data_IF_074830748932
#
_entry.id   IF_074830748932
#
_cell.length_a   1.000
_cell.length_b   1.000
_cell.length_c   1.000
_cell.angle_alpha   90.00
_cell.angle_beta   90.00
_cell.angle_gamma   90.00
#
_symmetry.space_group_name_H-M   'P 1'
#
loop_
_entity.id
_entity.type
_entity.pdbx_description
1 polymer ?
#
# COMPACT_ATOMS: atom_id res chain seq x y z
N UNK A 1 -43.37 49.54 -14.72
CA UNK A 1 -44.37 48.98 -13.85
C UNK A 1 -45.08 47.63 -14.55
N UNK A 2 -44.31 46.80 -14.86
CA UNK A 2 -43.75 45.66 -13.77
C UNK A 2 -45.27 44.46 -13.62
N UNK A 3 -44.82 43.52 -13.62
CA UNK A 3 -45.13 42.19 -13.71
C UNK A 3 -45.04 40.50 -14.46
N UNK A 4 -44.50 40.29 -13.61
CA UNK A 4 -43.78 38.77 -14.45
C UNK A 4 -44.84 38.10 -13.89
N UNK A 5 -44.91 36.98 -14.96
CA UNK A 5 -45.60 35.73 -14.46
C UNK A 5 -44.70 34.10 -15.54
N UNK A 6 -44.14 33.75 -14.94
CA UNK A 6 -43.49 32.27 -15.85
C UNK A 6 -44.57 31.17 -15.28
N UNK A 7 -45.33 30.71 -16.34
CA UNK A 7 -46.06 28.90 -16.27
C UNK A 7 -44.80 28.17 -16.91
N UNK A 8 -44.71 27.10 -16.27
CA UNK A 8 -44.00 26.02 -16.43
C UNK A 8 -44.34 25.23 -17.62
N UNK A 9 -43.55 24.65 -18.61
CA UNK A 9 -44.03 23.61 -19.22
C UNK A 9 -44.47 21.91 -18.48
N UNK A 10 -45.64 21.62 -19.12
CA UNK A 10 -45.69 20.33 -18.30
C UNK A 10 -45.40 18.69 -19.00
N UNK A 11 -45.39 18.23 -17.72
CA UNK A 11 -45.22 17.10 -17.73
C UNK A 11 -45.66 15.89 -18.37
N UNK A 12 -44.81 15.93 -19.63
CA UNK A 12 -45.50 14.72 -20.55
C UNK A 12 -44.79 13.03 -19.83
N UNK A 13 -45.86 12.11 -19.43
CA UNK A 13 -45.75 11.27 -19.00
C UNK A 13 -45.60 10.21 -20.67
N UNK A 14 -45.01 9.09 -20.66
CA UNK A 14 -44.68 8.63 -21.45
C UNK A 14 -43.26 7.82 -21.73
N UNK A 15 -42.77 6.80 -21.64
CA UNK A 15 -42.04 5.74 -21.66
C UNK A 15 -40.69 5.84 -20.61
N UNK A 16 -40.60 5.38 -19.61
CA UNK A 16 -39.75 4.90 -18.48
C UNK A 16 -39.56 3.13 -19.63
N UNK A 17 -37.79 3.25 -20.43
CA UNK A 17 -37.61 2.57 -21.28
C UNK A 17 -37.27 0.62 -19.62
N UNK A 18 -38.03 -0.29 -19.90
CA UNK A 18 -37.72 -1.09 -18.76
C UNK A 18 -36.15 -1.49 -18.64
N UNK A 19 -35.74 -1.52 -17.56
CA UNK A 19 -34.30 -1.16 -16.75
C UNK A 19 -33.45 -2.82 -17.21
N UNK A 20 -32.94 -2.21 -18.88
CA UNK A 20 -31.72 -3.55 -19.19
C UNK A 20 -30.25 -3.11 -17.98
N UNK A 21 -30.52 -1.59 -17.14
CA UNK A 21 -29.38 -1.43 -16.53
C UNK A 21 -29.50 -2.63 -15.06
N UNK A 22 -30.94 -3.16 -14.71
CA UNK A 22 -30.70 -4.23 -13.09
C UNK A 22 -30.44 -5.57 -13.85
N UNK A 23 -30.25 -6.10 -15.27
CA UNK A 23 -29.84 -7.48 -15.57
C UNK A 23 -28.87 -8.17 -15.25
N UNK A 24 -27.70 -7.12 -15.19
CA UNK A 24 -26.10 -6.68 -15.24
C UNK A 24 -25.80 -6.44 -14.34
N UNK A 25 -26.34 -5.84 -13.27
CA UNK A 25 -26.19 -5.48 -11.80
C UNK A 25 -24.73 -6.44 -11.27
N UNK A 26 -23.48 -5.68 -10.79
CA UNK A 26 -22.95 -6.08 -9.44
C UNK A 26 -23.73 -7.47 -8.66
N UNK A 27 -24.91 -7.16 -8.26
CA UNK A 27 -25.51 -8.43 -7.46
C UNK A 27 -26.13 -9.41 -8.22
N UNK A 28 -26.65 -8.92 -9.19
CA UNK A 28 -27.43 -9.76 -10.57
C UNK A 28 -26.28 -10.83 -11.15
N UNK A 29 -25.28 -10.59 -11.25
CA UNK A 29 -23.52 -11.16 -11.52
C UNK A 29 -23.56 -12.24 -10.74
N UNK A 30 -23.68 -11.75 -9.19
CA UNK A 30 -23.05 -12.06 -8.13
C UNK A 30 -24.66 -13.89 -8.41
N UNK A 31 -25.48 -13.19 -7.58
CA UNK A 31 -26.18 -14.14 -7.79
C UNK A 31 -26.77 -14.50 -9.08
N UNK A 32 -26.36 -14.48 -9.81
CA UNK A 32 -25.71 -15.57 -11.27
C UNK A 32 -25.30 -16.75 -11.24
N UNK A 33 -23.97 -15.92 -10.60
CA UNK A 33 -22.64 -17.15 -10.13
C UNK A 33 -23.09 -18.14 -9.19
N UNK A 34 -23.70 -17.44 -7.77
CA UNK A 34 -24.14 -18.22 -7.14
C UNK A 34 -25.27 -19.45 -7.27
N UNK A 35 -25.93 -19.06 -7.98
CA UNK A 35 -26.53 -19.90 -8.36
C UNK A 35 -26.22 -21.39 -9.65
N UNK A 36 -24.94 -20.89 -10.30
CA UNK A 36 -23.96 -21.54 -11.05
C UNK A 36 -23.07 -22.70 -10.41
N UNK A 37 -23.03 -22.13 -9.15
CA UNK A 37 -21.66 -23.34 -8.27
C UNK A 37 -22.48 -24.54 -7.89
N UNK A 38 -21.05 -25.32 -7.53
CA UNK A 38 -21.34 -26.57 -7.45
C UNK A 38 -21.97 -26.90 -6.03
N UNK A 39 -22.86 -28.01 -6.06
CA UNK A 39 -23.36 -28.57 -4.55
C UNK A 39 -22.31 -28.02 -3.74
N UNK A 40 -21.56 -29.35 -3.60
CA UNK A 40 -20.66 -29.07 -2.76
C UNK A 40 -19.95 -27.39 -1.87
N UNK A 41 -20.21 -26.76 -3.11
CA UNK A 41 -19.12 -24.88 -2.65
C UNK A 41 -20.34 -24.15 -2.29
N UNK A 42 -21.96 -24.23 -2.79
CA UNK A 42 -22.97 -23.83 -2.20
C UNK A 42 -24.00 -24.54 -0.54
N UNK A 43 -22.90 -25.70 -0.15
CA UNK A 43 -23.26 -26.22 1.46
C UNK A 43 -22.34 -25.47 1.98
N UNK A 44 -21.50 -24.74 1.66
CA UNK A 44 -20.17 -23.95 2.73
C UNK A 44 -20.81 -22.75 2.61
N UNK A 45 -21.74 -21.61 1.88
CA UNK A 45 -22.30 -20.38 1.81
C UNK A 45 -23.62 -20.28 3.42
N UNK A 46 -23.04 -19.46 4.03
CA UNK A 46 -23.96 -19.08 4.81
C UNK A 46 -25.02 -18.68 3.99
N UNK A 47 -26.21 -19.00 4.12
CA UNK A 47 -27.54 -18.08 3.28
C UNK A 47 -27.83 -16.73 3.62
N UNK A 48 -27.54 -16.25 5.32
CA UNK A 48 -28.12 -15.05 6.35
C UNK A 48 -26.30 -13.80 6.18
N UNK A 49 -25.49 -14.78 5.91
CA UNK A 49 -24.15 -14.12 5.94
C UNK A 49 -23.09 -14.12 4.79
N UNK A 50 -24.00 -13.56 3.27
CA UNK A 50 -23.76 -13.62 2.03
C UNK A 50 -22.63 -12.41 1.73
N UNK A 51 -22.15 -11.71 3.03
CA UNK A 51 -20.95 -10.99 2.85
C UNK A 51 -19.58 -11.86 3.10
N UNK A 52 -19.71 -12.87 3.93
CA UNK A 52 -18.45 -12.87 4.05
C UNK A 52 -18.38 -14.47 4.10
N UNK A 53 -17.81 -15.29 3.30
CA UNK A 53 -17.78 -16.94 2.34
C UNK A 53 -16.57 -17.11 3.15
N UNK A 54 -16.73 -17.79 4.40
CA UNK A 54 -15.49 -18.82 4.50
C UNK A 54 -15.53 -20.00 4.36
N UNK A 55 -14.65 -20.04 2.83
CA UNK A 55 -14.81 -21.58 1.89
C UNK A 55 -13.63 -22.83 3.08
N UNK A 56 -13.54 -22.25 3.73
CA UNK A 56 -12.73 -23.30 5.17
C UNK A 56 -13.27 -24.45 5.36
N UNK A 57 -14.59 -24.39 5.52
CA UNK A 57 -15.72 -25.52 5.61
C UNK A 57 -16.31 -26.26 4.63
N UNK A 58 -15.38 -26.18 3.70
CA UNK A 58 -16.56 -26.83 2.24
C UNK A 58 -15.50 -27.95 2.14
N UNK A 59 -16.12 -29.09 2.55
CA UNK A 59 -16.09 -30.39 2.47
C UNK A 59 -15.67 -31.27 0.79
N UNK A 60 -14.21 -31.47 0.64
CA UNK A 60 -14.08 -32.13 -0.80
C UNK A 60 -14.14 -30.72 -2.15
N UNK A 61 -13.20 -29.84 -1.75
CA UNK A 61 -12.55 -29.00 -2.43
C UNK A 61 -11.14 -29.46 -2.19
N UNK A 62 -10.16 -29.66 -3.42
CA UNK A 62 -8.98 -29.51 -3.65
C UNK A 62 -8.67 -27.78 -2.90
N UNK A 63 -7.00 -27.41 -2.85
CA UNK A 63 -6.65 -26.49 -2.63
C UNK A 63 -6.47 -25.36 -3.83
N UNK A 64 -6.60 -25.59 -4.88
CA UNK A 64 -6.58 -24.89 -5.96
C UNK A 64 -8.11 -24.35 -6.50
N UNK A 65 -9.26 -25.21 -6.44
CA UNK A 65 -10.51 -24.82 -6.31
C UNK A 65 -10.74 -23.99 -5.39
N UNK A 66 -10.75 -24.30 -3.98
CA UNK A 66 -10.69 -23.12 -2.71
C UNK A 66 -10.37 -22.02 -3.36
N UNK A 67 -8.87 -21.81 -3.39
CA UNK A 67 -7.93 -20.67 -4.27
C UNK A 67 -8.77 -19.72 -5.61
N UNK A 68 -9.55 -20.35 -5.95
CA UNK A 68 -10.23 -20.34 -7.11
C UNK A 68 -11.70 -19.57 -7.20
N UNK A 69 -12.44 -20.31 -5.86
CA UNK A 69 -13.59 -19.73 -5.34
C UNK A 69 -13.24 -18.50 -4.48
N UNK A 70 -12.65 -18.33 -4.09
CA UNK A 70 -12.09 -17.27 -2.91
C UNK A 70 -11.65 -16.21 -3.97
N UNK A 71 -10.97 -16.36 -5.01
CA UNK A 71 -10.60 -15.07 -5.90
C UNK A 71 -12.15 -14.63 -6.57
N UNK A 72 -12.90 -15.63 -6.92
CA UNK A 72 -13.85 -15.18 -8.21
C UNK A 72 -15.00 -14.31 -6.74
N UNK A 73 -14.99 -14.56 -5.85
CA UNK A 73 -15.98 -13.97 -4.81
C UNK A 73 -15.78 -12.81 -4.40
N UNK A 74 -13.94 -12.76 -4.09
CA UNK A 74 -13.40 -11.58 -4.30
C UNK A 74 -13.82 -10.34 -5.04
N UNK A 75 -13.63 -11.32 -6.30
CA UNK A 75 -13.77 -9.96 -7.64
C UNK A 75 -15.05 -9.77 -7.49
N UNK A 76 -16.39 -10.41 -7.80
CA UNK A 76 -17.84 -9.84 -7.15
C UNK A 76 -18.03 -8.86 -5.83
N UNK A 77 -17.15 -9.00 -4.84
CA UNK A 77 -16.92 -7.92 -4.04
C UNK A 77 -16.65 -6.62 -4.22
N UNK A 78 -15.74 -6.73 -5.36
CA UNK A 78 -14.63 -5.44 -5.38
C UNK A 78 -15.72 -4.63 -6.55
N UNK A 79 -16.71 -5.48 -7.74
CA UNK A 79 -17.21 -5.03 -8.36
C UNK A 79 -18.81 -4.15 -7.38
N UNK A 80 -19.44 -5.04 -6.65
CA UNK A 80 -20.34 -4.46 -5.44
C UNK A 80 -19.78 -3.26 -4.52
N UNK A 81 -18.92 -2.75 -4.07
CA UNK A 81 -17.95 -1.75 -3.52
C UNK A 81 -18.13 -0.71 -4.47
N UNK A 82 -17.25 -1.16 -5.74
CA UNK A 82 -17.26 -0.08 -6.51
C UNK A 82 -18.62 0.35 -7.28
N UNK A 83 -19.87 -0.49 -7.67
CA UNK A 83 -21.14 0.12 -8.13
C UNK A 83 -21.62 1.09 -6.75
N UNK A 84 -21.53 0.54 -5.67
CA UNK A 84 -21.60 1.79 -4.29
C UNK A 84 -21.31 2.70 -4.62
N UNK A 85 -19.62 2.75 -4.66
CA UNK A 85 -18.80 3.84 -4.94
C UNK A 85 -19.50 4.88 -5.89
N UNK A 86 -19.30 4.56 -7.68
CA UNK A 86 -19.47 5.22 -8.81
C UNK A 86 -20.89 5.30 -9.35
N UNK A 87 -21.76 4.75 -8.57
CA UNK A 87 -22.88 5.27 -9.50
C UNK A 87 -24.06 5.03 -8.04
N UNK A 88 -24.06 6.68 -7.64
CA UNK A 88 -25.03 7.15 -5.60
C UNK A 88 -26.38 6.80 -6.42
N UNK A 89 -26.67 7.34 -8.00
CA UNK A 89 -28.33 7.59 -7.96
C UNK A 89 -28.97 6.63 -8.17
N UNK A 90 -28.55 4.92 -7.80
CA UNK A 90 -29.40 4.30 -7.65
C UNK A 90 -29.18 3.99 -6.26
N UNK A 91 -27.96 4.17 -5.68
CA UNK A 91 -27.72 3.71 -3.78
C UNK A 91 -27.50 5.17 -3.34
N UNK A 92 -27.88 5.77 -2.29
CA UNK A 92 -27.77 6.62 -1.34
C UNK A 92 -26.39 6.21 -0.58
N UNK A 93 -25.27 6.91 -1.34
CA UNK A 93 -23.98 7.24 -0.93
C UNK A 93 -23.60 8.23 -0.04
N UNK A 94 -23.40 8.26 1.13
CA UNK A 94 -23.09 9.94 1.10
C UNK A 94 -21.30 10.30 0.66
N UNK A 95 -21.04 11.22 0.04
CA UNK A 95 -20.16 11.69 -0.19
C UNK A 95 -18.89 12.34 0.47
N UNK A 96 -19.87 13.06 1.70
CA UNK A 96 -19.58 13.67 2.84
C UNK A 96 -19.26 12.45 3.85
N UNK A 97 -19.38 11.04 4.01
CA UNK A 97 -18.79 10.75 5.03
C UNK A 97 -17.44 9.99 4.82
N UNK A 98 -17.45 9.74 3.18
CA UNK A 98 -16.08 9.30 2.86
C UNK A 98 -14.94 11.04 3.05
N UNK A 99 -14.98 11.96 2.55
CA UNK A 99 -14.30 12.89 2.88
C UNK A 99 -13.61 13.02 4.37
N UNK A 100 -14.77 12.74 5.24
CA UNK A 100 -14.41 12.73 6.87
C UNK A 100 -13.72 11.40 7.35
N UNK A 101 -13.62 10.25 6.34
CA UNK A 101 -12.88 9.12 6.46
C UNK A 101 -11.78 9.20 6.39
N UNK A 102 -11.47 9.89 5.14
CA UNK A 102 -10.17 10.00 4.58
C UNK A 102 -9.26 10.60 4.88
N UNK A 103 -9.65 12.06 5.73
CA UNK A 103 -9.12 13.19 6.78
C UNK A 103 -8.51 12.21 8.03
N UNK A 104 -9.58 11.38 8.36
CA UNK A 104 -9.85 11.21 9.76
C UNK A 104 -8.24 9.87 9.41
N UNK A 105 -8.32 8.99 8.64
CA UNK A 105 -6.87 8.11 8.14
C UNK A 105 -5.49 8.87 8.28
N UNK A 106 -5.87 10.14 7.62
CA UNK A 106 -5.12 11.05 7.24
C UNK A 106 -4.30 11.49 8.71
N UNK A 107 -5.00 11.99 9.32
CA UNK A 107 -4.92 12.83 11.03
C UNK A 107 -4.09 11.30 11.66
N UNK A 108 -4.57 10.14 11.36
CA UNK A 108 -4.14 9.52 12.41
C UNK A 108 -2.75 8.72 11.56
N UNK A 109 -2.66 8.93 10.46
CA UNK A 109 -1.22 8.47 10.15
C UNK A 109 -0.20 9.74 10.82
N UNK A 110 -1.00 10.57 10.38
CA UNK A 110 0.59 11.76 10.86
C UNK A 110 0.50 11.21 12.10
N UNK A 111 -0.38 11.41 13.02
CA UNK A 111 -0.41 10.90 14.74
C UNK A 111 0.73 9.79 15.15
N UNK A 112 0.58 8.98 14.45
CA UNK A 112 1.24 7.50 14.58
C UNK A 112 2.84 7.81 13.64
N UNK A 113 2.46 8.71 13.30
CA UNK A 113 4.29 9.14 12.59
C UNK A 113 4.91 10.11 13.19
N UNK A 114 4.40 11.11 14.10
CA UNK A 114 4.65 11.91 14.73
C UNK A 114 4.96 10.94 16.76
N UNK A 115 4.18 10.51 17.09
CA UNK A 115 4.62 9.51 18.35
C UNK A 115 5.82 8.64 17.82
N UNK A 116 5.71 7.94 16.88
CA UNK A 116 7.08 7.06 16.58
C UNK A 116 8.27 8.13 16.46
N UNK A 117 8.11 9.34 15.67
CA UNK A 117 9.63 9.93 16.01
C UNK A 117 9.94 10.61 17.62
N UNK A 118 9.05 10.60 18.26
CA UNK A 118 8.92 11.54 19.10
C UNK A 118 9.53 10.50 20.27
N UNK A 119 8.98 9.23 20.01
CA UNK A 119 9.47 7.75 21.13
C UNK A 119 10.93 7.92 20.74
N UNK A 120 11.44 7.41 18.93
CA UNK A 120 12.74 7.42 18.70
C UNK A 120 13.88 8.36 19.44
N UNK A 121 13.28 9.56 19.65
CA UNK A 121 14.25 11.07 20.26
C UNK A 121 14.24 10.55 21.72
N UNK A 122 13.27 10.55 22.54
CA UNK A 122 13.46 9.89 23.59
C UNK A 122 13.89 8.96 23.80
N UNK A 123 14.12 7.52 22.94
CA UNK A 123 14.98 6.09 23.45
C UNK A 123 15.97 6.72 22.93
N UNK A 124 16.74 7.50 22.39
CA UNK A 124 17.91 7.97 21.70
C UNK A 124 18.47 9.08 23.02
N UNK A 125 18.12 9.68 23.68
CA UNK A 125 18.27 10.61 24.44
C UNK A 125 18.52 9.69 25.73
N UNK A 126 17.79 8.55 26.17
CA UNK A 126 17.98 7.71 27.21
C UNK A 126 19.32 7.24 26.99
N UNK A 127 18.98 5.92 25.78
CA UNK A 127 20.19 5.52 25.35
C UNK A 127 22.03 6.36 25.51
N UNK A 128 22.11 7.63 25.09
CA UNK A 128 23.03 8.59 24.78
C UNK A 128 23.33 8.59 26.53
N UNK A 129 22.56 9.05 27.21
CA UNK A 129 22.59 8.93 28.95
C UNK A 129 23.14 8.05 29.56
N UNK A 130 22.79 6.93 28.85
CA UNK A 130 23.08 5.46 29.39
C UNK A 130 24.44 5.10 29.30
N UNK A 131 24.83 5.37 27.49
CA UNK A 131 26.18 5.01 27.58
C UNK A 131 27.14 5.98 27.84
N UNK A 132 26.82 7.31 28.55
CA UNK A 132 27.97 8.35 29.23
C UNK A 132 28.22 7.59 30.57
N UNK A 133 27.09 7.09 31.09
CA UNK A 133 27.02 6.98 32.81
C UNK A 133 28.03 5.71 32.75
N UNK A 134 27.67 4.09 31.55
CA UNK A 134 28.02 2.76 31.78
C UNK A 134 29.89 2.98 31.37
N UNK A 135 30.00 4.08 30.15
CA UNK A 135 31.10 3.63 29.68
C UNK A 135 31.28 2.78 28.70
N UNK A 136 29.99 1.53 28.57
CA UNK A 136 29.97 0.42 27.66
C UNK A 136 29.76 0.55 26.34
N UNK A 137 30.86 0.04 25.47
CA UNK A 137 30.40 -0.17 24.54
C UNK A 137 29.78 -0.73 24.06
N UNK A 138 29.21 -1.78 24.30
CA UNK A 138 27.80 -2.68 24.06
C UNK A 138 26.70 -1.30 23.79
N UNK A 139 26.35 -0.90 25.23
CA UNK A 139 25.05 0.13 25.02
C UNK A 139 25.99 1.26 24.11
N UNK A 140 26.73 2.11 23.55
CA UNK A 140 27.52 2.32 22.60
C UNK A 140 27.06 2.05 21.34
N UNK A 141 27.20 0.88 21.25
CA UNK A 141 26.50 0.64 19.67
C UNK A 141 24.94 0.58 19.15
N UNK A 142 24.13 0.03 20.59
CA UNK A 142 23.10 0.01 20.46
C UNK A 142 22.08 1.32 21.00
N UNK A 143 23.05 2.58 20.73
CA UNK A 143 22.77 3.90 20.97
C UNK A 143 22.92 4.85 19.58
N UNK A 144 24.37 3.84 18.63
CA UNK A 144 24.18 4.65 17.29
C UNK A 144 22.93 3.56 16.87
N UNK A 145 22.69 2.31 17.03
CA UNK A 145 21.48 1.93 15.99
C UNK A 145 19.94 3.13 16.27
N UNK A 146 19.85 3.47 17.50
CA UNK A 146 18.96 4.15 17.87
C UNK A 146 18.92 5.64 17.04
N UNK A 147 20.49 6.35 17.32
CA UNK A 147 20.27 7.27 16.28
C UNK A 147 20.09 7.19 14.81
N UNK A 148 20.47 6.25 14.14
CA UNK A 148 20.20 6.03 13.11
C UNK A 148 18.58 5.61 12.72
N UNK A 149 17.98 4.98 13.76
CA UNK A 149 16.40 5.00 13.46
C UNK A 149 16.06 5.98 13.19
N UNK A 150 16.28 7.15 14.18
CA UNK A 150 15.89 8.37 14.44
C UNK A 150 16.23 9.65 13.16
N UNK A 151 17.16 9.57 12.79
CA UNK A 151 17.25 9.68 11.31
C UNK A 151 16.18 9.29 9.89
N UNK A 152 16.25 7.90 9.98
CA UNK A 152 15.54 7.25 8.83
C UNK A 152 13.79 7.62 9.05
N UNK A 153 13.73 7.72 10.91
CA UNK A 153 12.15 8.45 11.00
C UNK A 153 11.89 10.12 10.68
N UNK A 154 13.34 10.65 10.68
CA UNK A 154 13.59 11.72 9.73
C UNK A 154 13.34 12.05 8.29
N UNK A 155 14.03 11.24 7.62
CA UNK A 155 13.76 11.00 6.29
C UNK A 155 12.12 11.06 6.06
N UNK A 156 11.39 10.20 6.96
CA UNK A 156 10.00 9.23 6.47
C UNK A 156 9.42 10.78 6.81
N UNK A 157 9.90 11.53 7.88
CA UNK A 157 8.81 12.50 8.29
C UNK A 157 9.11 13.63 7.34
N UNK A 158 9.94 13.67 7.02
CA UNK A 158 10.69 14.62 5.65
C UNK A 158 9.71 14.53 4.74
N UNK A 159 9.74 13.36 4.36
CA UNK A 159 9.49 12.76 2.90
C UNK A 159 7.55 13.02 2.99
N UNK A 160 7.16 12.99 4.04
CA UNK A 160 5.65 13.34 4.50
C UNK A 160 5.53 14.70 4.34
N UNK A 161 6.03 15.77 4.77
CA UNK A 161 5.95 17.03 4.24
C UNK A 161 6.49 17.54 3.57
N UNK A 162 6.88 17.03 2.55
CA UNK A 162 7.51 17.30 1.22
C UNK A 162 6.03 17.07 0.36
N UNK A 163 5.54 15.57 0.70
CA UNK A 163 4.40 15.83 0.06
C UNK A 163 3.21 17.09 0.13
N UNK A 164 3.16 17.43 1.17
CA UNK A 164 1.88 17.98 1.21
C UNK A 164 2.38 19.56 0.77
N UNK A 165 3.48 19.77 0.71
CA UNK A 165 3.71 20.93 0.18
C UNK A 165 4.04 20.88 -1.42
N UNK A 166 2.60 21.12 -2.16
CA UNK A 166 2.87 20.90 -3.84
C UNK A 166 2.96 22.74 -4.29
N UNK A 167 3.31 22.75 -5.06
CA UNK A 167 3.92 23.87 -6.05
C UNK A 167 3.52 23.08 -7.20
N UNK A 168 2.21 23.29 -7.77
CA UNK A 168 1.53 23.18 -9.34
C UNK A 168 2.29 23.12 -10.29
N UNK A 169 3.43 24.49 -10.40
CA UNK A 169 3.99 24.65 -11.01
C UNK A 169 5.17 23.92 -11.43
N UNK A 170 5.59 23.65 -10.57
CA UNK A 170 6.95 23.09 -10.14
C UNK A 170 6.65 21.75 -10.48
N UNK A 171 5.56 20.67 -9.98
CA UNK A 171 4.74 19.53 -9.40
C UNK A 171 3.48 19.56 -10.45
N UNK A 172 3.22 19.68 -11.68
CA UNK A 172 1.67 19.91 -12.06
C UNK A 172 0.76 18.58 -11.86
N UNK A 173 1.78 17.41 -11.19
CA UNK A 173 0.74 15.98 -11.35
C UNK A 173 0.76 15.81 -9.18
N UNK A 174 1.17 16.72 -8.78
CA UNK A 174 1.36 16.45 -7.24
C UNK A 174 2.97 16.06 -7.18
N UNK A 175 3.30 15.29 -5.68
CA UNK A 175 3.99 15.45 -5.00
C UNK A 175 4.36 13.57 -4.87
N UNK A 176 3.19 12.69 -4.58
CA UNK A 176 2.90 11.79 -4.10
C UNK A 176 4.11 10.60 -4.09
N UNK A 177 5.00 10.77 -5.84
CA UNK A 177 5.71 9.99 -5.73
C UNK A 177 6.89 9.86 -5.03
N UNK A 178 7.12 10.97 -4.33
CA UNK A 178 8.12 11.27 -3.32
C UNK A 178 8.20 10.27 -2.30
N UNK A 179 7.04 9.35 -2.13
CA UNK A 179 6.42 8.45 -1.03
C UNK A 179 7.63 7.20 -1.38
N UNK A 180 7.43 6.47 -2.17
CA UNK A 180 8.13 5.58 -2.28
C UNK A 180 9.62 5.67 -2.43
N UNK A 181 9.96 6.48 -3.01
CA UNK A 181 11.65 7.71 -3.13
C UNK A 181 12.09 7.58 -1.27
N UNK A 182 11.24 8.13 -0.70
CA UNK A 182 11.57 8.23 0.73
C UNK A 182 11.91 6.97 1.32
N UNK A 183 10.96 6.27 1.19
CA UNK A 183 10.57 4.55 1.39
C UNK A 183 12.06 3.92 1.44
N UNK A 184 12.50 4.15 -0.27
CA UNK A 184 13.58 3.64 -0.90
C UNK A 184 15.12 3.85 -0.25
N UNK A 185 15.44 4.99 -0.05
CA UNK A 185 16.61 5.91 0.66
C UNK A 185 16.49 5.19 2.36
N UNK A 186 15.32 5.54 3.28
CA UNK A 186 15.57 4.92 4.47
C UNK A 186 15.46 3.51 3.98
N UNK A 187 15.23 2.49 3.30
CA UNK A 187 15.24 1.11 3.43
C UNK A 187 17.25 0.69 3.22
N UNK A 188 17.50 1.45 1.87
CA UNK A 188 18.82 1.55 1.71
C UNK A 188 19.79 2.34 3.04
N UNK A 189 19.12 2.80 4.11
CA UNK A 189 19.80 3.34 4.86
C UNK A 189 20.14 1.95 5.79
N UNK A 190 18.89 1.29 6.13
CA UNK A 190 18.64 0.26 7.38
C UNK A 190 19.66 -1.08 6.24
N UNK A 191 19.64 -0.90 5.30
CA UNK A 191 20.64 -2.66 4.49
C UNK A 191 22.16 -2.11 4.76
N UNK A 192 22.13 -1.16 4.81
CA UNK A 192 23.64 -0.61 5.12
C UNK A 192 24.44 -0.57 6.11
N UNK A 193 23.28 -0.23 7.66
CA UNK A 193 23.50 -0.58 8.75
C UNK A 193 23.57 -2.01 9.12
N UNK A 194 22.58 -3.02 8.65
CA UNK A 194 22.73 -4.52 8.57
C UNK A 194 23.92 -4.88 8.08
N UNK A 195 24.61 -4.36 6.93
CA UNK A 195 25.92 -4.68 6.17
C UNK A 195 26.91 -4.04 7.29
N UNK A 196 27.02 -3.29 7.61
CA UNK A 196 27.70 -3.17 8.61
C UNK A 196 27.92 -3.61 10.07
N UNK A 197 26.85 -4.27 10.39
CA UNK A 197 26.88 -5.10 11.33
C UNK A 197 27.50 -6.50 11.55
N UNK A 198 27.24 -6.91 9.90
CA UNK A 198 27.68 -7.93 9.22
C UNK A 198 29.10 -8.37 9.32
N UNK A 199 29.78 -6.79 8.59
CA UNK A 199 31.33 -6.80 8.94
C UNK A 199 31.86 -6.67 10.28
N UNK A 200 31.73 -5.97 11.22
CA UNK A 200 31.95 -6.37 12.26
C UNK A 200 31.78 -7.31 12.99
N UNK A 201 30.69 -8.26 13.00
CA UNK A 201 30.43 -9.22 13.87
C UNK A 201 31.37 -10.43 12.93
N UNK A 202 31.41 -10.74 11.69
CA UNK A 202 32.48 -11.53 11.14
C UNK A 202 34.10 -10.82 11.59
N UNK A 203 34.15 -9.96 11.59
CA UNK A 203 35.72 -9.45 11.97
C UNK A 203 36.32 -9.99 13.52
N UNK A 204 35.09 -9.64 14.40
CA UNK A 204 34.87 -10.30 15.62
C UNK A 204 34.94 -11.71 15.73
N UNK A 205 34.65 -12.76 14.86
CA UNK A 205 34.65 -14.04 14.34
C UNK A 205 36.11 -14.31 14.23
N UNK A 206 36.88 -13.56 13.41
CA UNK A 206 37.59 -13.92 12.67
C UNK A 206 39.00 -13.83 13.68
N UNK A 207 39.26 -12.48 14.51
CA UNK A 207 39.98 -12.30 14.93
C UNK A 207 40.33 -13.45 16.42
N UNK A 208 39.00 -13.97 16.52
CA UNK A 208 39.41 -14.84 18.14
C UNK A 208 39.42 -13.80 18.90
N UNK A 209 38.96 -12.73 19.15
CA UNK A 209 38.80 -12.12 20.22
C UNK A 209 37.40 -11.94 21.13
N UNK A 210 37.53 -12.63 22.13
CA UNK A 210 36.10 -12.78 23.36
C UNK A 210 35.90 -10.83 23.64
N UNK A 211 34.75 -11.02 23.40
CA UNK A 211 33.91 -9.43 23.86
C UNK A 211 34.60 -9.10 25.63
N UNK A 212 34.88 -8.13 26.00
CA UNK A 212 35.10 -8.26 27.68
C UNK A 212 33.65 -8.24 27.83
N UNK A 213 34.56 -9.19 29.02
CA UNK A 213 33.03 -9.60 30.12
C UNK A 213 32.25 -8.22 30.77
N UNK A 214 31.24 -8.02 30.34
CA UNK A 214 30.08 -7.37 30.57
C UNK A 214 30.13 -7.36 32.26
N UNK A 215 30.74 -6.21 32.83
CA UNK A 215 30.17 -5.94 34.74
C UNK A 215 28.65 -5.91 34.73
N UNK A 216 28.93 -6.26 35.77
CA UNK A 216 27.40 -6.99 36.54
C UNK A 216 26.51 -5.36 36.55
N UNK A 217 27.52 -4.44 36.65
CA UNK A 217 26.23 -3.09 36.80
C UNK A 217 25.94 -2.74 35.33
N UNK A 218 26.85 -3.04 34.32
CA UNK A 218 26.62 -2.88 32.87
C UNK A 218 25.85 -3.89 32.07
N UNK A 219 25.27 -4.90 32.78
CA UNK A 219 24.54 -6.19 32.09
C UNK A 219 23.19 -5.77 32.96
N UNK A 220 22.99 -5.59 33.83
CA UNK A 220 21.37 -4.51 34.49
C UNK A 220 21.27 -3.61 33.75
N UNK A 221 22.13 -2.46 33.38
CA UNK A 221 21.75 -1.23 32.26
C UNK A 221 21.22 -1.53 30.82
N UNK A 222 22.33 -2.89 30.59
CA UNK A 222 21.62 -3.36 29.22
C UNK A 222 20.37 -3.75 28.93
N UNK A 223 19.61 -4.61 30.12
CA UNK A 223 18.82 -5.89 30.28
C UNK A 223 17.57 -4.11 30.65
N UNK A 224 18.04 -3.19 31.24
CA UNK A 224 16.95 -2.37 31.66
C UNK A 224 17.18 -1.32 30.10
N UNK A 225 17.59 -1.19 29.53
CA UNK A 225 17.50 -0.46 28.13
C UNK A 225 16.94 -1.50 27.38
N UNK A 226 17.70 -2.50 26.67
CA UNK A 226 17.27 -3.22 25.81
C UNK A 226 15.85 -4.02 26.12
N UNK A 227 15.31 -3.90 27.06
CA UNK A 227 14.23 -4.58 27.60
C UNK A 227 12.68 -3.21 27.69
N UNK A 228 13.09 -2.10 27.63
CA UNK A 228 12.40 -0.97 27.76
C UNK A 228 12.25 -0.40 26.27
N UNK A 229 13.59 -0.33 25.56
CA UNK A 229 13.41 0.05 24.23
C UNK A 229 12.30 -0.85 23.71
N UNK A 230 12.69 -2.78 23.96
CA UNK A 230 11.99 -3.27 23.05
C UNK A 230 10.34 -3.02 23.41
N UNK A 231 10.23 -2.77 24.48
CA UNK A 231 8.67 -2.50 25.19
C UNK A 231 8.03 -1.36 24.13
N UNK A 232 8.80 -0.22 24.01
CA UNK A 232 8.45 0.67 23.40
C UNK A 232 8.08 0.39 21.87
N UNK A 233 8.91 0.55 21.26
CA UNK A 233 8.92 -0.30 19.76
C UNK A 233 7.65 -1.35 19.60
N UNK A 234 7.69 -2.34 20.01
CA UNK A 234 6.28 -3.71 20.23
C UNK A 234 5.17 -2.55 20.36
N UNK A 235 5.08 -1.44 21.45
CA UNK A 235 3.75 -0.99 21.74
C UNK A 235 3.63 0.14 20.03
N UNK A 236 4.45 1.17 19.37
CA UNK A 236 4.33 1.90 18.22
C UNK A 236 4.00 0.30 17.47
N UNK A 237 5.28 -0.67 17.28
CA UNK A 237 4.43 -1.78 16.09
C UNK A 237 3.11 -2.22 15.88
N UNK A 238 2.72 -2.36 17.45
CA UNK A 238 1.02 -2.83 17.24
C UNK A 238 0.16 -1.48 16.73
N UNK A 239 0.49 -0.13 16.93
CA UNK A 239 -0.25 0.88 16.96
C UNK A 239 0.00 1.15 15.50
N UNK A 240 0.68 0.98 14.56
CA UNK A 240 1.03 1.09 12.95
C UNK A 240 1.14 0.26 12.44
N UNK A 241 0.65 -0.83 12.98
CA UNK A 241 0.79 -1.94 12.02
C UNK A 241 -0.79 -2.17 11.42
N UNK A 242 -1.89 -1.80 12.07
CA UNK A 242 -3.14 -1.75 11.20
C UNK A 242 -3.62 -0.69 10.14
N UNK A 243 -2.35 0.65 10.12
CA UNK A 243 -2.31 1.77 8.87
C UNK A 243 -2.83 1.15 7.18
N UNK A 244 -3.66 1.77 7.01
CA UNK A 244 -3.48 2.00 5.73
C UNK A 244 -2.50 2.66 4.30
N UNK A 245 -1.44 3.48 5.44
CA UNK A 245 -0.97 4.41 4.72
C UNK A 245 0.62 3.97 4.76
N UNK A 246 1.16 3.70 3.31
CA UNK A 246 2.43 3.28 3.18
C UNK A 246 3.60 3.46 4.06
N UNK A 247 3.61 4.58 4.30
CA UNK A 247 4.84 5.26 5.10
C UNK A 247 4.59 5.23 7.05
N UNK A 248 3.54 5.05 7.35
CA UNK A 248 3.62 3.96 8.56
C UNK A 248 4.20 2.98 8.44
N UNK A 249 3.53 1.99 7.86
CA UNK A 249 3.57 0.56 7.45
C UNK A 249 5.23 0.32 7.57
N UNK A 250 5.70 1.80 6.79
CA UNK A 250 7.37 1.18 6.69
C UNK A 250 7.64 1.49 8.08
N UNK A 251 7.04 2.73 8.93
CA UNK A 251 7.47 2.57 10.37
C UNK A 251 7.04 1.12 11.36
N UNK A 252 6.23 1.25 10.89
CA UNK A 252 5.95 -0.77 11.23
C UNK A 252 6.90 -1.67 11.13
N UNK A 253 7.26 -1.77 10.16
CA UNK A 253 8.01 -2.30 9.86
C UNK A 253 9.40 -2.14 10.39
N UNK A 254 9.73 -1.06 10.77
CA UNK A 254 11.15 -0.55 11.48
C UNK A 254 10.97 -0.80 12.74
N UNK A 255 9.93 -1.01 13.67
CA UNK A 255 9.50 -1.16 14.96
C UNK A 255 9.36 -2.63 15.21
N UNK A 256 8.43 -2.95 14.39
CA UNK A 256 9.04 -4.58 14.55
C UNK A 256 10.38 -5.25 14.13
N UNK A 257 11.41 -4.97 12.84
CA UNK A 257 12.66 -5.14 13.29
C UNK A 257 13.40 -5.22 14.12
N UNK A 258 13.27 -3.82 14.92
CA UNK A 258 14.09 -3.55 16.21
C UNK A 258 13.40 -4.19 17.03
N UNK A 259 12.26 -4.84 17.39
CA UNK A 259 12.12 -5.60 18.52
C UNK A 259 12.82 -6.91 18.40
N UNK A 260 12.78 -7.42 16.97
CA UNK A 260 13.30 -9.20 16.66
C UNK A 260 14.95 -8.42 17.20
N UNK A 261 15.65 -7.68 16.49
CA UNK A 261 16.98 -7.52 16.54
C UNK A 261 17.44 -7.31 18.53
N UNK A 262 16.78 -6.41 19.06
CA UNK A 262 16.76 -6.13 19.88
C UNK A 262 16.25 -7.55 21.15
N UNK A 263 15.36 -8.69 20.98
CA UNK A 263 15.09 -9.35 21.25
C UNK A 263 16.46 -10.30 21.00
N UNK A 264 16.26 -11.15 19.72
CA UNK A 264 17.10 -11.93 19.45
C UNK A 264 18.73 -11.48 19.77
N UNK A 265 19.46 -10.50 19.87
CA UNK A 265 20.58 -9.58 19.87
C UNK A 265 20.62 -9.72 21.38
N UNK A 266 20.18 -9.80 22.32
CA UNK A 266 20.13 -9.33 24.05
C UNK A 266 20.20 -11.14 24.03
N UNK A 267 19.35 -12.15 23.64
CA UNK A 267 19.82 -13.62 23.77
C UNK A 267 21.06 -14.31 23.59
N UNK A 268 21.17 -13.44 22.11
CA UNK A 268 23.32 -13.72 21.76
C UNK A 268 24.07 -13.33 22.73
N UNK A 269 23.79 -11.88 23.09
CA UNK A 269 25.06 -11.35 24.02
C UNK A 269 24.93 -12.44 25.53
N UNK A 270 23.71 -12.75 25.96
CA UNK A 270 23.71 -13.24 27.42
C UNK A 270 24.18 -14.73 26.84
N UNK A 271 23.99 -15.34 26.01
CA UNK A 271 24.27 -17.09 25.72
C UNK A 271 25.63 -16.69 25.70
N UNK A 272 26.47 -15.81 24.99
CA UNK A 272 27.70 -15.61 24.45
C UNK A 272 28.35 -15.45 25.98
N UNK A 273 28.11 -14.42 26.95
CA UNK A 273 28.64 -14.04 28.13
C UNK A 273 28.50 -15.08 29.22
N UNK A 274 27.33 -15.82 28.60
CA UNK A 274 27.72 -17.17 30.12
C UNK A 274 28.37 -18.52 29.20
N UNK A 275 28.34 -18.94 27.61
CA UNK A 275 28.73 -20.14 27.85
C UNK A 275 29.94 -20.01 26.87
N UNK A 276 28.98 -19.09 25.47
CA UNK A 276 30.38 -19.78 24.22
C UNK A 276 30.25 -18.02 24.19
N UNK A 277 31.71 -17.43 23.82
CA UNK A 277 32.06 -16.17 23.34
C UNK A 277 31.50 -16.21 21.63
N UNK A 278 31.47 -16.64 21.05
CA UNK A 278 31.06 -17.19 19.33
C UNK A 278 29.59 -16.81 19.14
N UNK A 279 28.69 -17.53 20.15
CA UNK A 279 27.24 -16.96 20.15
C UNK A 279 26.84 -16.02 19.95
N UNK A 280 27.62 -14.86 20.45
CA UNK A 280 27.25 -13.26 20.03
C UNK A 280 27.34 -12.86 18.66
N UNK A 281 28.91 -13.12 18.32
CA UNK A 281 29.13 -12.23 17.01
C UNK A 281 28.40 -13.65 15.56
N UNK A 282 27.96 -14.80 16.20
CA UNK A 282 27.38 -15.74 15.12
C UNK A 282 25.68 -15.27 15.20
N UNK A 283 24.97 -14.86 16.04
CA UNK A 283 23.73 -14.61 16.10
C UNK A 283 23.67 -13.07 15.53
N UNK A 284 24.44 -12.20 15.76
CA UNK A 284 24.94 -11.04 15.27
C UNK A 284 25.14 -10.82 13.57
N UNK A 285 25.53 -12.15 12.92
CA UNK A 285 26.01 -12.72 11.45
C UNK A 285 24.14 -12.92 10.95
N UNK A 286 23.54 -13.76 11.74
CA UNK A 286 22.37 -14.25 11.25
C UNK A 286 21.52 -13.27 11.18
N UNK A 287 21.60 -12.06 12.19
CA UNK A 287 20.63 -10.90 11.95
C UNK A 287 20.90 -9.68 11.10
N UNK A 288 22.32 -9.88 11.16
CA UNK A 288 22.23 -9.06 9.93
C UNK A 288 21.89 -9.27 8.59
N UNK A 289 22.58 -10.87 8.27
CA UNK A 289 21.66 -10.99 7.32
C UNK A 289 20.09 -10.76 6.65
N UNK A 290 19.63 -11.38 8.13
CA UNK A 290 17.97 -11.16 8.17
C UNK A 290 17.53 -9.67 7.79
N UNK A 291 18.57 -8.92 8.17
CA UNK A 291 18.13 -7.15 8.15
C UNK A 291 18.77 -6.76 6.48
N UNK A 292 19.88 -7.39 5.96
CA UNK A 292 19.93 -7.20 4.25
C UNK A 292 19.29 -7.41 3.50
N UNK A 293 18.28 -8.78 3.60
CA UNK A 293 17.73 -9.45 2.83
C UNK A 293 15.97 -8.84 3.14
N UNK A 294 15.63 -8.21 4.49
CA UNK A 294 14.19 -7.97 4.21
C UNK A 294 14.20 -6.21 3.48
N UNK A 295 15.21 -5.32 3.99
CA UNK A 295 15.53 -4.08 3.46
C UNK A 295 15.32 -4.00 1.93
N UNK A 296 16.57 -4.82 1.80
CA UNK A 296 16.74 -5.01 0.21
C UNK A 296 15.82 -5.38 -0.53
N UNK A 297 14.79 -5.82 0.19
CA UNK A 297 13.01 -6.56 -1.06
C UNK A 297 12.62 -5.40 -0.35
N UNK A 298 12.61 -4.72 0.33
CA UNK A 298 11.69 -3.48 0.53
C UNK A 298 12.08 -2.46 -0.59
N UNK A 299 13.21 -2.01 -0.87
CA UNK A 299 14.36 -1.26 -1.92
C UNK A 299 13.45 -1.82 -2.72
N UNK A 300 13.89 -3.12 -3.37
CA UNK A 300 12.86 -3.51 -5.23
C UNK A 300 12.00 -2.88 -4.81
N UNK A 301 11.02 -3.86 -3.70
CA UNK A 301 9.20 -3.69 -3.98
C UNK A 301 8.76 -1.90 -4.73
N UNK A 302 9.91 -1.05 -3.49
CA UNK A 302 9.31 0.17 -3.79
C UNK A 302 10.04 0.87 -5.15
N UNK A 303 11.35 0.26 -5.41
CA UNK A 303 11.46 0.75 -6.71
C UNK A 303 10.98 0.29 -7.82
N UNK A 304 10.56 -0.92 -8.08
CA UNK A 304 9.23 -1.84 -8.95
C UNK A 304 8.14 -0.75 -8.97
N UNK A 305 7.67 -0.14 -8.16
CA UNK A 305 6.31 0.48 -8.21
C UNK A 305 6.59 2.53 -8.48
N UNK A 306 8.22 2.42 -9.00
CA UNK A 306 8.37 3.52 -9.29
C UNK A 306 8.53 3.41 -11.20
N UNK A 307 8.69 2.05 -11.68
CA UNK A 307 9.35 1.95 -12.81
C UNK A 307 7.73 1.68 -13.51
N UNK A 308 6.91 1.53 -13.05
CA UNK A 308 5.79 1.21 -13.85
C UNK A 308 5.46 -0.65 -13.76
N UNK A 309 5.40 -1.03 -12.91
CA UNK A 309 4.34 -2.73 -12.33
C UNK A 309 3.08 -2.22 -12.72
N UNK A 310 2.65 -3.21 -13.57
CA UNK A 310 1.20 -3.28 -14.25
C UNK A 310 0.15 -3.66 -12.92
N UNK A 311 -0.94 -3.35 -12.61
CA UNK A 311 -2.17 -3.42 -11.68
C UNK A 311 -2.02 -5.09 -11.38
N UNK A 312 -2.75 -5.63 -10.32
CA UNK A 312 -3.17 -6.96 -9.90
C UNK A 312 -4.52 -6.87 -11.19
N UNK A 313 -4.64 -8.42 -11.31
CA UNK A 313 -5.45 -8.66 -12.03
C UNK A 313 -7.16 -8.24 -11.99
N UNK A 314 -7.44 -7.98 -10.47
CA UNK A 314 -8.52 -7.87 -9.63
C UNK A 314 -9.12 -6.42 -10.12
N UNK A 315 -7.84 -5.32 -9.69
CA UNK A 315 -7.94 -4.15 -10.38
C UNK A 315 -8.53 -4.00 -11.96
N UNK A 316 -7.84 -4.59 -12.45
CA UNK A 316 -7.93 -4.88 -14.19
C UNK A 316 -9.22 -5.38 -14.65
N UNK A 317 -9.45 -6.14 -14.07
CA UNK A 317 -11.19 -6.55 -14.08
C UNK A 317 -12.37 -5.81 -13.85
N UNK A 318 -11.91 -4.96 -12.58
CA UNK A 318 -12.83 -3.67 -11.73
C UNK A 318 -12.88 -2.86 -13.00
N UNK A 319 -11.68 -2.20 -13.57
CA UNK A 319 -11.70 -1.09 -14.16
C UNK A 319 -12.22 -1.37 -15.34
N UNK A 320 -12.34 -2.92 -15.96
CA UNK A 320 -12.91 -2.69 -17.24
C UNK A 320 -14.55 -3.11 -17.16
N UNK A 321 -14.46 -3.71 -15.97
CA UNK A 321 -16.35 -3.86 -15.39
C UNK A 321 -16.85 -2.56 -15.87
N UNK A 322 -15.78 -1.33 -14.40
CA UNK A 322 -16.52 -0.29 -14.72
C UNK A 322 -16.65 0.83 -16.04
N UNK A 323 -15.68 0.12 -17.04
CA UNK A 323 -15.98 0.87 -18.35
C UNK A 323 -17.03 0.12 -19.12
N UNK A 324 -17.21 -0.95 -18.84
CA UNK A 324 -17.98 -1.46 -19.93
C UNK A 324 -19.80 -1.17 -19.30
N UNK A 325 -19.71 -0.88 -18.10
CA UNK A 325 -21.01 -0.53 -17.29
C UNK A 325 -21.49 1.04 -17.31
N UNK A 326 -20.07 1.52 -18.08
CA UNK A 326 -20.33 3.60 -17.76
C UNK A 326 -21.66 3.52 -18.78
N UNK A 327 -21.53 3.64 -19.37
CA UNK A 327 -23.04 4.12 -21.07
C UNK A 327 -23.34 2.75 -21.62
N UNK A 328 -24.52 2.79 -21.85
CA UNK A 328 -25.17 1.79 -22.88
C UNK A 328 -24.62 2.06 -24.76
N UNK A 329 -23.87 2.91 -24.56
CA UNK A 329 -23.47 3.82 -25.64
C UNK A 329 -21.98 3.04 -26.49
N UNK A 330 -21.18 2.58 -25.38
CA UNK A 330 -20.10 2.05 -25.01
C UNK A 330 -19.70 0.51 -26.20
N UNK A 331 -19.74 0.51 -26.75
CA UNK A 331 -19.89 -0.56 -28.24
C UNK A 331 -19.00 -2.12 -27.35
N UNK A 332 -17.64 -1.31 -27.46
CA UNK A 332 -16.51 -2.00 -26.71
C UNK A 332 -16.03 -1.30 -25.75
N UNK A 333 -15.13 -2.00 -24.56
CA UNK A 333 -13.76 -1.90 -24.12
C UNK A 333 -12.05 -2.60 -25.23
N UNK A 334 -11.55 -2.01 -26.06
CA UNK A 334 -10.55 -2.05 -26.56
C UNK A 334 -9.59 -2.36 -25.49
N UNK A 335 -9.04 -1.99 -25.29
CA UNK A 335 -7.72 -1.89 -23.69
C UNK A 335 -8.01 -1.16 -22.47
N UNK A 336 -7.45 -2.24 -21.47
CA UNK A 336 -7.69 -1.29 -19.98
C UNK A 336 -6.11 -1.65 -19.71
N UNK A 337 -5.30 -0.80 -19.30
CA UNK A 337 -3.93 -0.84 -18.52
C UNK A 337 -3.91 0.10 -17.46
N UNK A 338 -3.59 -0.21 -16.36
CA UNK A 338 -3.03 -0.10 -15.01
C UNK A 338 -2.09 -0.47 -14.44
N UNK A 339 -1.10 0.87 -14.32
CA UNK A 339 0.27 0.74 -13.94
C UNK A 339 0.99 1.49 -12.83
N UNK A 340 1.55 1.20 -12.25
CA UNK A 340 1.89 1.67 -10.36
C UNK A 340 3.13 3.07 -11.10
N UNK A 341 2.96 3.72 -10.70
CA UNK A 341 3.65 5.09 -10.81
C UNK A 341 3.98 6.17 -9.62
N UNK A 342 4.41 4.95 -8.23
CA UNK A 342 4.39 5.95 -7.38
C UNK A 342 3.87 4.95 -6.34
N UNK A 343 2.96 5.71 -5.94
CA UNK A 343 2.40 5.17 -4.37
C UNK A 343 0.65 4.93 -5.28
N UNK A 344 0.36 5.27 -6.37
CA UNK A 344 -1.10 4.95 -6.84
C UNK A 344 -0.87 4.91 -8.20
N UNK A 345 -2.24 3.97 -9.32
CA UNK A 345 -2.12 3.96 -10.17
C UNK A 345 -2.78 4.59 -11.42
N UNK A 346 -2.34 5.07 -12.45
CA UNK A 346 -2.50 5.00 -13.53
C UNK A 346 -2.82 4.46 -14.55
N UNK A 347 -4.32 4.56 -15.08
CA UNK A 347 -5.07 4.20 -15.81
C UNK A 347 -5.20 4.56 -17.57
N UNK A 348 -5.30 3.81 -18.03
CA UNK A 348 -5.61 3.58 -19.64
C UNK A 348 -6.53 3.11 -19.99
N UNK A 349 -7.58 3.83 -20.39
CA UNK A 349 -8.73 2.89 -21.08
C UNK A 349 -9.21 3.27 -22.30
N UNK A 350 -9.46 2.35 -23.12
CA UNK A 350 -9.50 2.69 -24.76
C UNK A 350 -10.75 2.08 -25.00
N UNK A 351 -11.64 3.28 -25.00
CA UNK A 351 -13.68 2.75 -25.60
C UNK A 351 -13.97 3.17 -26.61
N UNK A 352 -14.70 2.03 -27.19
CA UNK A 352 -15.28 2.21 -29.17
C UNK A 352 -16.48 2.86 -28.77
N UNK A 353 -16.57 3.68 -29.33
CA UNK A 353 -17.45 4.83 -29.89
C UNK A 353 -18.22 4.35 -30.78
N UNK A 354 -19.41 4.86 -31.42
CA UNK A 354 -20.15 5.19 -32.98
C UNK A 354 -19.43 6.01 -33.32
N UNK A 355 -19.03 6.39 -34.31
CA UNK A 355 -18.17 6.90 -36.11
C UNK A 355 -19.49 8.04 -36.15
N UNK A 356 -20.55 7.96 -36.35
CA UNK A 356 -21.38 9.35 -36.73
C UNK A 356 -21.72 9.66 -35.18
N UNK A 357 -21.27 9.55 -34.03
CA UNK A 357 -21.50 9.93 -32.97
C UNK A 357 -20.71 11.42 -32.76
N UNK A 358 -21.91 12.51 -32.21
CA UNK A 358 -21.33 13.87 -31.96
C UNK A 358 -19.73 14.26 -31.39
N UNK A 359 -18.40 14.46 -31.91
CA UNK A 359 -17.64 14.91 -30.36
C UNK A 359 -17.63 15.19 -29.06
N UNK A 360 -19.24 15.98 -29.19
CA UNK A 360 -19.63 16.66 -27.96
C UNK A 360 -19.83 15.66 -27.13
N UNK A 361 -20.61 14.41 -27.81
CA UNK A 361 -21.29 13.49 -26.57
C UNK A 361 -20.39 12.34 -26.49
N UNK A 362 -19.21 12.42 -27.28
CA UNK A 362 -18.24 10.99 -26.98
C UNK A 362 -17.39 11.83 -26.15
N UNK A 363 -16.89 13.07 -26.08
CA UNK A 363 -16.07 13.59 -24.82
C UNK A 363 -16.83 13.64 -23.47
N UNK A 364 -18.11 13.88 -23.95
CA UNK A 364 -18.70 13.34 -22.30
C UNK A 364 -19.35 12.41 -21.83
N UNK A 365 -18.97 11.40 -22.75
CA UNK A 365 -18.88 10.19 -21.88
C UNK A 365 -17.48 9.44 -21.06
N UNK A 366 -16.46 10.11 -22.66
CA UNK A 366 -15.23 9.99 -21.88
C UNK A 366 -14.71 10.54 -20.78
N UNK A 367 -15.40 11.73 -20.48
CA UNK A 367 -14.71 12.80 -19.60
C UNK A 367 -15.67 11.95 -18.48
N UNK A 368 -17.17 11.97 -18.23
CA UNK A 368 -17.83 11.09 -17.12
C UNK A 368 -16.98 9.85 -16.59
N UNK A 369 -16.53 8.97 -18.19
CA UNK A 369 -15.87 7.57 -17.22
C UNK A 369 -14.93 7.81 -16.68
N UNK A 370 -13.43 9.09 -17.02
CA UNK A 370 -12.32 8.99 -16.11
C UNK A 370 -12.78 9.58 -15.06
N UNK A 371 -13.59 10.80 -14.66
CA UNK A 371 -13.90 11.24 -13.29
C UNK A 371 -14.47 10.03 -12.58
N UNK A 372 -14.95 8.95 -13.30
CA UNK A 372 -15.24 7.96 -12.37
C UNK A 372 -14.46 7.20 -11.93
N UNK A 373 -13.50 6.63 -12.64
CA UNK A 373 -12.05 6.10 -12.42
C UNK A 373 -11.48 6.49 -11.71
N UNK A 374 -11.03 8.00 -11.60
CA UNK A 374 -10.45 8.88 -10.78
C UNK A 374 -11.00 8.80 -9.04
N UNK A 375 -12.02 8.88 -9.10
CA UNK A 375 -13.31 8.67 -7.68
C UNK A 375 -12.29 7.12 -7.40
N UNK A 376 -11.43 6.25 -7.79
CA UNK A 376 -11.28 4.89 -6.62
C UNK A 376 -9.55 5.97 -6.31
N UNK A 377 -9.87 5.04 -4.95
CA UNK A 377 -8.88 5.45 -3.44
C UNK A 377 -7.49 5.14 -4.20
N UNK A 378 -7.29 4.59 -5.20
CA UNK A 378 -6.37 3.68 -5.69
C UNK A 378 -5.57 4.27 -6.92
N UNK A 379 -6.61 5.09 -7.68
CA UNK A 379 -6.32 5.65 -8.89
C UNK A 379 -5.87 7.12 -8.81
N UNK A 380 -4.75 7.43 -9.14
CA UNK A 380 -4.39 9.12 -9.28
C UNK A 380 -4.64 9.88 -9.97
N UNK A 381 -4.53 9.38 -11.81
CA UNK A 381 -5.19 9.71 -12.84
C UNK A 381 -5.41 8.58 -13.84
N UNK A 382 -6.65 8.71 -14.62
CA UNK A 382 -7.24 7.96 -15.74
C UNK A 382 -7.02 8.44 -17.15
N UNK A 383 -6.48 8.11 -17.97
CA UNK A 383 -6.61 9.11 -19.29
C UNK A 383 -7.75 7.81 -20.14
N UNK A 384 -8.14 8.33 -20.74
CA UNK A 384 -9.77 7.86 -21.29
C UNK A 384 -9.70 7.85 -23.13
N UNK A 385 -9.03 7.08 -23.85
CA UNK A 385 -8.88 7.60 -25.12
C UNK A 385 -10.87 6.90 -25.72
N UNK A 386 -10.84 7.88 -26.75
CA UNK A 386 -12.18 6.77 -27.85
C UNK A 386 -11.81 7.11 -28.51
N UNK A 387 -12.12 5.56 -29.41
CA UNK A 387 -12.15 4.93 -30.45
C UNK A 387 -13.31 5.20 -31.47
N UNK A 388 -13.29 5.15 -32.18
CA UNK A 388 -14.25 4.69 -33.45
C UNK A 388 -14.40 3.14 -34.35
N UNK A 389 -12.66 2.36 -33.90
CA UNK A 389 -12.70 1.53 -34.15
C UNK A 389 -11.78 0.52 -33.56
N UNK A 390 -11.46 -0.44 -33.65
CA UNK A 390 -10.68 -1.29 -32.84
C UNK A 390 -9.61 -2.45 -33.35
N UNK A 391 -9.93 -2.24 -34.91
CA UNK A 391 -8.60 -3.01 -35.66
C UNK A 391 -7.75 -2.45 -36.07
N UNK A 392 -6.92 -1.20 -35.53
CA UNK A 392 -5.64 -0.34 -35.37
C UNK A 392 -5.42 -0.82 -34.79
N UNK A 393 -3.34 -0.61 -35.58
CA UNK A 393 -2.65 -0.81 -34.43
C UNK A 393 -2.19 -0.39 -33.15
N UNK A 394 -1.43 -0.79 -31.94
CA UNK A 394 -1.50 0.00 -30.74
C UNK A 394 -0.86 1.41 -31.02
N UNK A 395 -1.44 2.28 -30.58
CA UNK A 395 -0.94 3.74 -31.19
C UNK A 395 0.02 3.70 -30.28
N UNK A 396 0.32 3.27 -29.17
CA UNK A 396 1.26 3.30 -28.32
C UNK A 396 2.62 2.45 -28.54
N UNK A 397 3.54 2.85 -29.43
CA UNK A 397 4.68 2.37 -29.64
C UNK A 397 5.84 2.19 -28.03
N UNK A 398 5.85 1.22 -27.74
CA UNK A 398 6.64 0.72 -26.87
C UNK A 398 8.17 0.94 -27.12
N UNK A 399 8.85 1.84 -27.11
CA UNK A 399 10.22 2.71 -27.04
C UNK A 399 10.79 1.56 -26.26
N UNK A 400 11.80 0.55 -26.89
CA UNK A 400 12.64 -0.23 -25.92
C UNK A 400 13.97 0.37 -25.80
N UNK A 401 14.51 1.51 -26.64
CA UNK A 401 15.76 1.75 -26.61
C UNK A 401 15.34 3.37 -26.28
N UNK A 402 16.67 4.12 -25.80
CA UNK A 402 16.90 5.30 -25.70
C UNK A 402 17.12 5.97 -26.88
N UNK A 403 17.05 7.29 -27.02
CA UNK A 403 17.42 7.82 -28.33
C UNK A 403 18.73 8.07 -28.37
N UNK A 404 19.26 7.45 -29.19
CA UNK A 404 21.08 7.79 -29.36
C UNK A 404 21.36 9.64 -29.22
N UNK A 405 21.63 9.75 -28.32
CA UNK A 405 21.93 11.23 -27.80
C UNK A 405 23.27 11.26 -29.46
N UNK A 406 23.30 11.80 -30.65
CA UNK A 406 24.23 12.43 -31.13
C UNK A 406 24.77 13.18 -30.89
N UNK A 407 26.41 12.79 -30.87
CA UNK A 407 27.46 13.70 -30.16
C UNK A 407 27.35 15.35 -30.44
#
# INVERSE_FOLDING_TARGET
>A
MDGDDRRAPLLGAGGRAPSLRRRDSARSLRSSFLSRLPDKVRAALDPERTADVDLGRAKGLSQGEREYYEKQLATLRTFEEVEARCMPGEFESDEADHGAFEDKEQKQSEFAMKISNYANIVLLVFKVYATIRTGSMAIAASTLDSLLDFMAGGILWFTHLSMKRVNIYKYPIGKLRVQPVGIIVFAAIMATLGFQVLVTAVEQLVENKPGEKMTSEQLIWLYSIMLSATAVKLALWLYCKSSGNSIVRAYAKDHYFDVITNVVGLVAAVLGDKFLWWIDPAGAVLLAVYTIVNWSKTVLENAVTLVGRCAPQEMLQMLTYLAMKHDTRVKRVDTVRAYSFGALYFVEVDIELSEDMRLREAHTIGETLQEKIEKLPEVERAFVHIDFESTHKPEHKVRSRLPATDP
#
